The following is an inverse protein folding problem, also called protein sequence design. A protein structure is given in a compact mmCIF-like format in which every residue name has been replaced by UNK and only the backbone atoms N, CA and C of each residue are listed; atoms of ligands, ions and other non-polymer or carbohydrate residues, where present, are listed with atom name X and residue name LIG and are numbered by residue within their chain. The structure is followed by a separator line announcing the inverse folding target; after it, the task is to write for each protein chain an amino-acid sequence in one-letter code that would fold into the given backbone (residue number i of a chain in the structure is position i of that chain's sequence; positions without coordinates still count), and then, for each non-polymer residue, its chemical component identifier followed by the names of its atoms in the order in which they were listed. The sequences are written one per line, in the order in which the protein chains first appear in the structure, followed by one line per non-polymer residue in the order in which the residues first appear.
data_IF_862091617515
#
_entry.id   IF_862091617515
#
_cell.length_a   1.000
_cell.length_b   1.000
_cell.length_c   1.000
_cell.angle_alpha   90.00
_cell.angle_beta   90.00
_cell.angle_gamma   90.00
#
_symmetry.space_group_name_H-M   'P 1'
#
loop_
_entity.id
_entity.type
_entity.pdbx_description
1 polymer ?
#
# COMPACT_ATOMS: atom_id res chain seq x y z
N UNK A 1 29.64 1.79 -1.45
CA UNK A 1 29.06 2.63 0.05
C UNK A 1 27.57 2.17 0.29
N UNK A 2 27.50 1.06 1.18
CA UNK A 2 25.75 0.46 0.96
C UNK A 2 24.94 1.72 1.22
N UNK A 3 24.08 2.18 0.57
CA UNK A 3 23.23 3.41 0.80
C UNK A 3 22.32 2.14 2.06
N UNK A 4 21.93 2.77 3.20
CA UNK A 4 21.18 2.17 4.45
C UNK A 4 19.62 2.05 3.64
N UNK A 5 19.15 1.12 3.78
CA UNK A 5 17.69 1.54 3.65
C UNK A 5 16.86 1.20 4.76
N UNK A 6 17.14 2.69 5.04
CA UNK A 6 15.70 3.29 5.74
C UNK A 6 14.61 2.56 6.14
N UNK A 7 14.01 2.33 4.91
CA UNK A 7 12.75 1.51 4.59
C UNK A 7 12.56 0.66 5.46
N UNK A 8 13.23 -0.75 5.20
CA UNK A 8 13.20 -2.16 5.40
C UNK A 8 13.83 -1.92 6.76
N UNK A 9 15.06 -1.01 7.38
CA UNK A 9 16.06 -0.74 8.73
C UNK A 9 14.40 -0.66 9.51
N UNK A 10 13.80 0.71 9.20
CA UNK A 10 12.04 0.89 9.95
C UNK A 10 11.28 -0.64 10.09
N UNK A 11 10.90 -1.27 9.35
CA UNK A 11 9.79 -1.78 9.28
C UNK A 11 10.36 -2.98 9.94
N UNK A 12 11.97 -3.50 9.94
CA UNK A 12 12.50 -4.36 11.14
C UNK A 12 12.67 -3.92 12.40
N UNK A 13 12.95 -2.71 12.60
CA UNK A 13 13.01 -2.33 14.05
C UNK A 13 11.61 -1.92 14.89
N UNK A 14 10.21 -1.72 13.62
CA UNK A 14 8.84 -2.00 14.35
C UNK A 14 8.51 -3.56 14.45
N UNK A 15 8.70 -4.47 13.73
CA UNK A 15 8.12 -5.68 13.36
C UNK A 15 9.46 -7.26 14.23
N UNK A 16 10.49 -6.83 14.52
CA UNK A 16 11.22 -7.64 14.46
C UNK A 16 11.58 -8.57 13.13
N UNK A 17 10.93 -8.15 12.15
CA UNK A 17 11.19 -9.43 10.70
C UNK A 17 11.38 -9.08 9.46
N UNK A 18 11.85 -9.06 8.67
CA UNK A 18 12.45 -8.65 7.23
C UNK A 18 11.12 -8.17 6.55
N UNK A 19 11.19 -7.46 5.33
CA UNK A 19 10.14 -7.53 4.36
C UNK A 19 10.30 -8.80 3.65
N UNK A 20 10.84 -9.98 3.23
CA UNK A 20 10.89 -10.88 2.52
C UNK A 20 10.06 -11.95 3.61
N UNK A 21 9.99 -12.06 5.31
CA UNK A 21 9.60 -12.39 5.75
C UNK A 21 8.16 -11.91 5.63
N UNK A 22 7.67 -10.69 5.92
CA UNK A 22 6.57 -10.34 5.42
C UNK A 22 6.01 -10.71 4.03
N UNK A 23 6.73 -10.50 3.23
CA UNK A 23 5.80 -10.94 1.96
C UNK A 23 5.43 -12.45 1.98
N UNK A 24 5.58 -13.23 2.91
CA UNK A 24 4.89 -14.13 3.12
C UNK A 24 4.00 -14.72 4.05
N UNK A 25 3.75 -13.27 4.89
CA UNK A 25 2.54 -13.01 5.57
C UNK A 25 1.14 -13.27 5.28
N UNK A 26 0.37 -14.17 5.82
CA UNK A 26 -1.15 -14.51 5.74
C UNK A 26 -2.47 -13.24 6.08
N UNK A 27 -1.58 -12.25 6.92
CA UNK A 27 -2.27 -11.07 6.84
C UNK A 27 -2.23 -10.51 6.27
N UNK A 28 -3.36 -9.67 5.59
CA UNK A 28 -2.99 -8.60 4.30
C UNK A 28 -2.62 -8.12 4.46
N UNK A 29 -2.55 -6.89 5.66
CA UNK A 29 -1.71 -5.81 6.21
C UNK A 29 -0.10 -5.92 5.99
N UNK A 30 0.35 -7.43 6.57
CA UNK A 30 1.51 -7.41 6.26
C UNK A 30 1.73 -8.12 5.09
N UNK A 31 1.41 -8.81 4.12
CA UNK A 31 1.65 -9.08 3.26
C UNK A 31 1.54 -7.72 2.01
N UNK A 32 0.76 -6.95 2.49
CA UNK A 32 1.50 -5.70 1.51
C UNK A 32 2.58 -4.72 1.84
N UNK A 33 3.26 -5.06 3.16
CA UNK A 33 4.17 -4.22 3.46
C UNK A 33 5.76 -3.77 2.41
N UNK A 34 5.69 -4.83 1.71
CA UNK A 34 7.01 -5.78 0.79
C UNK A 34 6.62 -3.99 0.10
N UNK A 35 5.63 -4.40 -0.68
CA UNK A 35 4.90 -3.48 -2.32
C UNK A 35 4.91 -1.89 -1.78
N UNK A 36 4.91 -1.62 -0.27
CA UNK A 36 4.44 -0.40 -0.04
C UNK A 36 5.53 0.60 0.59
N UNK A 37 6.48 -0.63 0.81
CA UNK A 37 7.96 -0.14 0.85
C UNK A 37 8.76 0.13 0.13
N UNK A 38 8.51 -1.30 -1.22
CA UNK A 38 9.20 -0.57 -1.97
C UNK A 38 8.90 0.99 -3.36
N UNK A 39 7.56 1.13 -2.73
CA UNK A 39 6.84 2.38 -3.58
C UNK A 39 7.70 3.42 -3.07
N UNK A 40 7.91 3.60 -1.59
CA UNK A 40 8.34 4.59 -0.89
C UNK A 40 9.66 4.77 -0.92
N UNK A 41 10.39 3.80 -1.46
CA UNK A 41 12.08 3.61 -1.46
C UNK A 41 12.15 4.25 -3.30
N UNK A 42 10.80 3.61 -4.25
CA UNK A 42 10.94 4.52 -5.88
C UNK A 42 11.05 5.57 -5.40
N UNK A 43 9.89 6.34 -4.78
CA UNK A 43 9.40 7.44 -4.89
C UNK A 43 11.02 8.45 -4.00
N UNK A 44 11.26 7.94 -2.87
CA UNK A 44 12.46 8.60 -2.25
C UNK A 44 13.55 8.74 -3.07
N UNK A 45 13.59 7.69 -3.92
CA UNK A 45 15.03 7.73 -4.93
C UNK A 45 14.82 8.98 -6.24
N UNK A 46 13.45 8.97 -6.62
CA UNK A 46 13.33 10.08 -7.47
C UNK A 46 13.38 11.33 -6.45
N UNK A 47 12.84 11.64 -5.09
CA UNK A 47 13.44 12.76 -5.09
C UNK A 47 14.67 13.12 -4.64
N UNK A 48 15.51 12.26 -4.28
CA UNK A 48 16.76 12.24 -3.99
C UNK A 48 17.33 12.74 -5.65
N UNK A 49 17.06 12.04 -6.88
CA UNK A 49 17.49 12.94 -8.03
C UNK A 49 16.64 14.10 -8.31
N UNK A 50 15.68 14.11 -8.50
CA UNK A 50 14.94 15.98 -8.07
C UNK A 50 15.61 17.29 -7.41
N UNK A 51 16.14 16.74 -6.51
CA UNK A 51 16.70 17.87 -5.44
C UNK A 51 17.92 17.65 -5.57
N UNK A 52 18.79 16.45 -6.38
CA UNK A 52 20.25 16.91 -6.96
C UNK A 52 20.30 17.27 -8.49
N UNK A 53 19.20 17.09 -8.41
CA UNK A 53 19.41 18.15 -10.42
C UNK A 53 19.36 19.61 -9.86
N UNK A 54 18.35 19.71 -8.55
CA UNK A 54 18.28 21.33 -8.33
C UNK A 54 19.27 21.89 -7.61
N UNK A 55 20.08 21.11 -7.11
CA UNK A 55 21.35 21.42 -6.21
C UNK A 55 22.54 21.59 -7.69
N UNK A 56 22.24 20.83 -8.65
CA UNK A 56 23.07 21.12 -10.17
C UNK A 56 22.46 22.16 -10.46
N UNK A 57 21.47 22.60 -11.12
CA UNK A 57 20.62 23.65 -11.55
C UNK A 57 21.37 24.99 -10.61
N UNK A 58 21.67 24.78 -9.35
CA UNK A 58 22.13 26.05 -8.08
C UNK A 58 23.69 25.84 -8.79
N UNK A 59 24.30 25.07 -9.19
CA UNK A 59 25.70 25.16 -9.16
C UNK A 59 26.13 25.82 -10.62
N UNK A 60 25.61 24.98 -11.50
CA UNK A 60 25.58 25.68 -12.94
C UNK A 60 24.81 26.75 -13.40
N UNK A 61 24.43 27.59 -12.84
CA UNK A 61 24.19 28.49 -13.18
C UNK A 61 24.80 30.05 -12.36
N UNK A 62 25.71 29.73 -11.59
CA UNK A 62 27.02 30.29 -11.32
C UNK A 62 27.98 30.87 -12.43
N UNK A 63 27.93 29.78 -12.82
CA UNK A 63 29.19 31.10 -14.30
C UNK A 63 28.49 31.80 -15.28
N UNK A 64 27.23 31.72 -15.28
CA UNK A 64 26.33 33.18 -16.23
C UNK A 64 25.33 33.72 -15.63
N UNK A 65 26.06 34.69 -14.80
CA UNK A 65 24.85 35.67 -14.48
C UNK A 65 24.61 35.00 -12.75
N UNK A 66 24.98 34.51 -11.85
CA UNK A 66 24.82 34.41 -10.56
C UNK A 66 23.42 34.50 -9.92
N UNK A 67 22.47 35.09 -10.27
CA UNK A 67 21.10 35.95 -10.33
C UNK A 67 19.85 35.30 -10.90
N UNK A 68 20.42 34.41 -11.69
CA UNK A 68 19.06 34.56 -12.85
C UNK A 68 19.54 33.01 -13.54
N UNK A 69 19.01 31.48 -12.56
CA UNK A 69 18.68 30.33 -13.32
C UNK A 69 17.16 30.66 -13.92
N UNK A 70 16.81 30.27 -15.45
CA UNK A 70 15.75 30.30 -15.95
C UNK A 70 14.63 29.70 -15.71
N UNK A 71 13.35 30.35 -14.89
CA UNK A 71 12.45 29.48 -14.74
C UNK A 71 11.64 28.59 -15.64
N UNK A 72 12.38 28.59 -16.83
CA UNK A 72 11.74 27.39 -17.85
C UNK A 72 12.40 26.03 -17.32
N UNK A 73 13.40 26.51 -16.62
CA UNK A 73 14.62 24.68 -16.12
C UNK A 73 14.21 24.55 -14.72
N UNK A 74 14.30 25.69 -13.77
CA UNK A 74 14.24 26.00 -12.51
C UNK A 74 12.66 25.22 -12.04
N UNK A 75 11.48 25.68 -12.93
CA UNK A 75 10.18 25.36 -12.57
C UNK A 75 9.90 23.59 -12.32
N UNK A 76 10.35 23.04 -13.48
CA UNK A 76 9.94 21.80 -13.54
C UNK A 76 10.57 21.01 -12.81
N UNK A 77 11.78 21.28 -12.00
CA UNK A 77 12.49 20.49 -11.14
C UNK A 77 11.66 20.28 -9.44
N UNK A 78 11.08 22.05 -9.63
CA UNK A 78 10.80 22.44 -8.11
C UNK A 78 9.21 21.79 -8.18
N UNK A 79 8.40 21.83 -9.48
CA UNK A 79 7.68 20.93 -9.81
C UNK A 79 7.61 19.19 -9.34
N UNK A 80 8.60 18.42 -9.67
CA UNK A 80 9.17 17.06 -9.22
C UNK A 80 9.51 17.33 -7.86
N UNK A 81 10.23 18.05 -7.16
CA UNK A 81 10.55 18.13 -5.75
C UNK A 81 9.29 17.77 -5.39
N UNK A 82 8.28 18.88 -5.02
CA UNK A 82 6.79 19.14 -4.70
C UNK A 82 6.46 17.64 -4.84
N UNK A 83 6.25 17.35 -6.19
CA UNK A 83 5.30 15.76 -6.48
C UNK A 83 5.85 14.75 -5.57
N UNK A 84 7.36 14.61 -5.84
CA UNK A 84 8.27 13.51 -5.30
C UNK A 84 7.65 13.53 -3.46
N UNK A 85 7.80 14.50 -2.94
CA UNK A 85 7.82 14.69 -1.16
C UNK A 85 6.21 14.13 -0.79
N UNK A 86 5.68 14.97 -1.92
CA UNK A 86 4.01 14.28 -1.45
C UNK A 86 3.73 13.17 -1.56
N UNK A 87 4.11 12.33 -2.48
CA UNK A 87 4.19 10.95 -2.88
C UNK A 87 4.52 9.84 -1.79
N UNK A 88 6.20 10.44 -1.21
CA UNK A 88 6.71 10.29 -0.47
C UNK A 88 6.06 9.92 1.23
N UNK A 89 5.22 11.29 1.54
CA UNK A 89 4.70 11.77 2.69
C UNK A 89 3.54 10.21 2.47
N UNK A 90 2.51 10.46 1.53
CA UNK A 90 1.41 9.35 1.34
C UNK A 90 1.85 7.92 1.48
N UNK A 91 2.84 7.63 0.75
CA UNK A 91 3.60 5.98 0.82
C UNK A 91 3.88 5.85 2.33
N UNK A 92 4.65 6.87 3.12
CA UNK A 92 4.96 6.90 4.47
C UNK A 92 3.96 6.69 5.21
N UNK A 93 2.68 7.41 5.28
CA UNK A 93 1.76 7.43 5.68
C UNK A 93 1.08 6.16 5.99
N UNK A 94 0.98 5.94 4.31
CA UNK A 94 0.68 4.03 4.23
C UNK A 94 1.48 2.51 5.40
N UNK A 95 2.81 3.13 5.11
CA UNK A 95 3.36 2.24 5.82
C UNK A 95 3.28 2.43 7.36
N UNK A 96 2.67 3.42 7.67
CA UNK A 96 2.48 3.86 9.28
C UNK A 96 1.80 2.97 9.39
N UNK A 97 0.85 3.24 8.62
CA UNK A 97 -0.56 2.65 8.72
C UNK A 97 -0.61 1.38 9.50
N UNK A 98 -0.17 0.42 8.34
CA UNK A 98 0.03 -1.08 8.23
C UNK A 98 0.78 -1.40 9.35
N UNK A 99 1.76 -0.57 9.98
CA UNK A 99 2.59 -1.07 11.02
C UNK A 99 1.94 -1.34 12.20
N UNK A 100 0.88 -0.07 12.42
CA UNK A 100 0.80 0.25 13.55
C UNK A 100 -0.62 -1.20 13.58
N UNK A 101 -1.15 -1.29 12.52
CA UNK A 101 -2.40 -2.58 12.48
C UNK A 101 -1.78 -3.62 12.84
N UNK A 102 -0.46 -4.07 12.03
CA UNK A 102 0.27 -5.26 12.81
C UNK A 102 0.69 -5.29 14.12
N UNK A 103 1.28 -4.31 15.05
CA UNK A 103 0.97 -4.23 16.38
C UNK A 103 -0.17 -4.40 16.89
N UNK A 104 -1.01 -3.85 16.44
CA UNK A 104 -2.46 -4.28 17.30
C UNK A 104 -2.84 -5.54 17.12
N UNK A 105 -2.16 -6.36 16.05
CA UNK A 105 -3.15 -7.79 15.32
C UNK A 105 -2.32 -8.65 16.11
N UNK A 106 -1.33 -8.31 16.62
CA UNK A 106 -0.41 -9.37 17.26
C UNK A 106 -0.53 -10.36 16.37
N UNK A 107 0.59 -10.62 14.72
CA UNK A 107 0.66 -11.92 13.98
C UNK A 107 0.53 -13.02 15.13
N UNK A 108 0.39 -13.85 15.01
CA UNK A 108 0.44 -15.12 15.50
C UNK A 108 0.76 -15.99 14.50
N UNK A 109 2.05 -16.41 14.70
CA UNK A 109 2.49 -16.92 13.31
C UNK A 109 2.18 -18.40 13.04
N UNK A 110 0.86 -18.76 13.65
CA UNK A 110 0.41 -20.39 13.80
C UNK A 110 -1.23 -20.31 13.13
N UNK A 111 -1.35 -19.35 12.21
CA UNK A 111 -2.30 -19.47 11.42
C UNK A 111 -2.31 -20.83 10.36
N UNK A 112 -3.38 -21.88 10.02
CA UNK A 112 -3.18 -22.56 8.71
C UNK A 112 -3.73 -22.23 7.47
N UNK A 113 -2.58 -22.84 6.57
CA UNK A 113 -2.58 -22.30 5.16
C UNK A 113 -4.19 -21.97 4.83
N UNK A 114 -4.23 -20.39 3.65
CA UNK A 114 -5.22 -20.14 3.61
C UNK A 114 -5.57 -20.82 2.39
N UNK A 115 -6.59 -21.45 2.19
CA UNK A 115 -7.71 -22.39 1.22
C UNK A 115 -8.41 -21.59 0.34
N UNK A 116 -8.29 -21.75 -0.80
CA UNK A 116 -9.06 -20.96 -1.97
C UNK A 116 -10.60 -20.93 -1.73
N UNK A 117 -11.15 -20.67 -1.43
CA UNK A 117 -12.74 -20.86 -1.07
C UNK A 117 -13.47 -20.22 -2.63
N UNK A 118 -13.63 -21.08 -3.53
CA UNK A 118 -14.32 -20.03 -5.18
C UNK A 118 -16.06 -19.67 -4.32
N UNK A 119 -16.14 -18.39 -5.07
CA UNK A 119 -17.27 -17.99 -4.91
C UNK A 119 -18.37 -17.03 -6.11
N UNK A 120 -19.17 -17.74 -5.84
CA UNK A 120 -20.49 -17.01 -7.04
C UNK A 120 -21.24 -15.72 -6.52
N UNK A 121 -21.52 -15.38 -7.59
CA UNK A 121 -22.39 -14.30 -7.22
C UNK A 121 -23.49 -14.15 -6.46
N UNK A 122 -23.62 -13.34 -5.38
CA UNK A 122 -24.95 -13.57 -4.64
C UNK A 122 -23.83 -14.22 -3.30
N UNK A 123 -22.98 -14.70 -3.32
CA UNK A 123 -22.43 -15.56 -2.25
C UNK A 123 -21.78 -14.23 -0.72
N UNK A 124 -22.23 -14.45 0.29
CA UNK A 124 -22.10 -13.58 1.67
C UNK A 124 -20.81 -14.11 2.17
N UNK A 125 -19.76 -13.49 2.32
CA UNK A 125 -18.40 -14.02 3.00
C UNK A 125 -17.91 -12.67 3.42
N UNK A 126 -16.99 -13.05 4.68
CA UNK A 126 -16.02 -11.87 5.57
C UNK A 126 -15.44 -12.02 4.68
N UNK A 127 -14.59 -10.46 4.26
CA UNK A 127 -13.52 -9.81 4.02
C UNK A 127 -12.86 -9.18 4.95
N UNK A 128 -11.48 -8.94 5.07
CA UNK A 128 -10.58 -8.20 5.25
C UNK A 128 -10.04 -7.56 4.31
N UNK A 129 -10.97 -6.22 4.59
CA UNK A 129 -10.96 -4.81 2.86
C UNK A 129 -8.81 -4.69 3.35
N UNK A 130 -8.40 -4.84 2.46
CA UNK A 130 -6.93 -3.92 1.91
C UNK A 130 -7.20 -2.47 2.52
N UNK A 131 -5.71 -2.44 2.56
CA UNK A 131 -5.05 -1.29 2.65
C UNK A 131 -4.79 -0.38 1.13
N UNK A 132 -6.18 -0.41 0.48
CA UNK A 132 -5.99 0.58 -0.88
C UNK A 132 -6.35 2.04 -0.03
N UNK A 133 -6.27 3.27 -1.31
CA UNK A 133 -6.58 4.43 -0.69
C UNK A 133 -8.00 4.73 -0.16
N UNK A 134 -8.96 4.41 -1.54
CA UNK A 134 -10.22 4.57 -1.09
C UNK A 134 -10.94 3.66 0.09
N UNK A 135 -10.08 2.86 0.75
CA UNK A 135 -10.55 1.68 1.49
C UNK A 135 -9.81 2.47 3.10
N UNK A 136 -8.98 3.13 2.84
CA UNK A 136 -8.05 4.19 3.97
C UNK A 136 -9.36 5.34 4.10
N UNK A 137 -9.29 6.33 2.58
CA UNK A 137 -10.54 7.45 3.22
C UNK A 137 -11.44 6.70 3.35
N UNK A 138 -12.28 5.74 3.15
CA UNK A 138 -12.81 5.10 3.85
C UNK A 138 -13.05 4.77 5.61
N UNK A 139 -12.10 5.01 6.18
CA UNK A 139 -11.69 3.98 7.65
C UNK A 139 -12.10 2.82 7.75
N UNK A 140 -12.77 1.79 6.59
CA UNK A 140 -12.91 0.66 6.41
C UNK A 140 -11.62 0.02 6.49
N UNK A 141 -10.18 0.40 6.03
CA UNK A 141 -8.83 -0.33 5.61
C UNK A 141 -8.63 -1.47 7.01
N UNK A 142 -8.48 -2.84 6.69
CA UNK A 142 -7.94 -3.93 7.64
C UNK A 142 -9.36 -4.38 8.23
N UNK A 143 -10.68 -3.73 8.04
CA UNK A 143 -11.92 -4.10 8.91
C UNK A 143 -12.18 -5.64 8.11
N UNK A 144 -12.57 -6.72 8.93
CA UNK A 144 -13.55 -7.41 8.51
C UNK A 144 -15.08 -7.10 8.38
N UNK A 145 -15.12 -7.15 7.12
CA UNK A 145 -16.92 -6.71 6.92
C UNK A 145 -17.59 -8.32 6.14
N UNK A 146 -18.68 -8.31 6.42
CA UNK A 146 -19.46 -8.95 5.30
C UNK A 146 -19.95 -8.58 4.12
N UNK A 147 -19.77 -9.13 3.18
CA UNK A 147 -20.10 -8.69 1.65
C UNK A 147 -21.06 -9.58 0.86
N UNK A 148 -21.75 -8.79 0.20
CA UNK A 148 -22.07 -9.70 -0.65
C UNK A 148 -21.56 -9.93 -2.55
N UNK A 149 -20.72 -10.62 -2.54
CA UNK A 149 -20.55 -10.61 -3.72
C UNK A 149 -21.32 -10.52 -4.75
N UNK A 150 -20.82 -9.44 -5.98
CA UNK A 150 -21.97 -8.87 -7.21
C UNK A 150 -20.92 -9.56 -8.50
N UNK A 151 -21.63 -9.80 -9.86
CA UNK A 151 -20.46 -9.60 -10.63
C UNK A 151 -19.87 -8.58 -11.31
N UNK A 152 -19.73 -7.71 -10.65
CA UNK A 152 -18.35 -6.34 -11.00
C UNK A 152 -18.10 -6.05 -9.38
N UNK A 153 -18.38 -6.53 -8.31
CA UNK A 153 -17.33 -6.15 -7.07
C UNK A 153 -18.11 -6.93 -5.70
N UNK A 154 -17.82 -6.31 -5.02
CA UNK A 154 -18.67 -6.81 -3.56
C UNK A 154 -19.55 -5.37 -2.96
N UNK A 155 -20.70 -5.70 -2.64
CA UNK A 155 -21.30 -4.88 -1.45
C UNK A 155 -21.71 -5.08 0.02
N UNK A 156 -21.29 -3.97 0.73
CA UNK A 156 -21.37 -4.37 1.97
C UNK A 156 -22.77 -4.59 2.42
N UNK A 157 -22.73 -5.54 3.26
CA UNK A 157 -23.63 -6.05 3.99
C UNK A 157 -24.68 -4.60 4.87
N UNK A 158 -26.22 -3.94 4.35
CA UNK A 158 -26.56 -3.06 5.12
C UNK A 158 -26.90 -2.72 6.49
N UNK A 159 -27.02 -3.96 7.09
CA UNK A 159 -27.58 -4.82 8.20
C UNK A 159 -26.25 -4.81 9.17
N UNK A 160 -25.15 -4.15 8.61
CA UNK A 160 -24.32 -4.71 9.96
C UNK A 160 -23.00 -3.11 9.89
N UNK A 161 -23.76 -1.85 9.04
CA UNK A 161 -23.62 -0.24 9.24
C UNK A 161 -24.05 0.78 8.14
N UNK A 162 -23.82 2.24 8.33
CA UNK A 162 -24.79 2.71 8.05
C UNK A 162 -24.60 3.38 6.36
N UNK A 163 -23.84 2.68 5.76
CA UNK A 163 -23.39 2.95 4.20
C UNK A 163 -23.04 1.56 3.43
N UNK A 164 -23.90 1.42 2.68
CA UNK A 164 -23.59 0.53 1.45
C UNK A 164 -22.44 1.23 0.36
N UNK A 165 -21.44 0.02 0.53
CA UNK A 165 -20.21 0.82 -0.13
C UNK A 165 -20.22 -0.15 -1.04
N UNK A 166 -19.70 0.41 -2.17
CA UNK A 166 -19.51 -0.72 -3.40
C UNK A 166 -17.84 -0.66 -3.73
N UNK A 167 -17.02 -1.92 -3.46
CA UNK A 167 -16.34 -2.55 -3.46
C UNK A 167 -15.40 -3.23 -5.08
N UNK A 168 -14.61 -2.54 -5.58
CA UNK A 168 -14.39 -3.73 -6.77
C UNK A 168 -13.24 -4.85 -6.16
N UNK A 169 -13.83 -6.22 -6.57
CA UNK A 169 -13.10 -7.50 -6.10
C UNK A 169 -11.93 -7.09 -5.61
N UNK A 170 -11.27 -7.10 -5.98
CA UNK A 170 -9.73 -6.48 -5.79
C UNK A 170 -9.70 -6.01 -3.96
N UNK A 171 -10.35 -4.58 -4.42
CA UNK A 171 -10.47 -4.26 -2.84
C UNK A 171 -11.51 -4.84 -1.82
N UNK A 172 -12.10 -5.69 -1.88
CA UNK A 172 -12.76 -6.75 -1.07
C UNK A 172 -11.97 -7.76 -1.49
N UNK A 173 -10.60 -7.92 -1.31
CA UNK A 173 -9.80 -9.30 -0.90
C UNK A 173 -10.71 -10.26 -1.89
N UNK A 174 -11.42 -10.57 -3.24
CA UNK A 174 -11.61 -11.28 -3.66
C UNK A 174 -10.99 -11.11 -5.14
N UNK A 175 -10.37 -12.44 -5.01
CA UNK A 175 -9.59 -12.82 -6.30
C UNK A 175 -10.26 -13.63 -7.20
N UNK A 176 -9.27 -12.99 -9.02
CA UNK A 176 -9.91 -14.10 -9.57
C UNK A 176 -9.03 -15.25 -9.93
N UNK A 177 -9.16 -16.45 -10.10
CA UNK A 177 -8.52 -18.00 -10.26
C UNK A 177 -7.92 -17.77 -11.73
N UNK A 178 -6.62 -17.39 -12.67
CA UNK A 178 -6.24 -17.35 -13.58
C UNK A 178 -6.45 -18.57 -14.46
N UNK A 179 -6.57 -20.01 -14.13
CA UNK A 179 -6.93 -21.10 -14.39
C UNK A 179 -8.60 -21.50 -14.92
N UNK A 180 -9.15 -20.89 -14.62
CA UNK A 180 -10.76 -20.98 -14.44
C UNK A 180 -11.49 -19.82 -14.75
N UNK A 181 -10.83 -18.50 -14.27
CA UNK A 181 -11.68 -17.14 -14.47
C UNK A 181 -12.97 -17.27 -12.95
N UNK A 182 -12.51 -18.24 -12.20
CA UNK A 182 -13.47 -18.11 -10.76
C UNK A 182 -13.57 -16.98 -9.93
N UNK A 183 -13.98 -16.38 -9.23
CA UNK A 183 -13.86 -15.52 -7.93
C UNK A 183 -13.51 -16.39 -6.56
N UNK A 184 -12.28 -16.09 -6.04
CA UNK A 184 -12.37 -16.74 -4.79
C UNK A 184 -11.68 -15.83 -3.75
N UNK A 185 -11.94 -16.12 -2.02
CA UNK A 185 -11.33 -15.79 -1.14
C UNK A 185 -10.61 -16.35 -0.72
N UNK A 186 -9.07 -15.85 0.33
CA UNK A 186 -8.29 -16.89 0.57
C UNK A 186 -8.92 -16.80 2.04
N UNK A 187 -9.54 -18.22 2.17
CA UNK A 187 -9.75 -18.45 4.07
C UNK A 187 -9.13 -18.94 4.78
N UNK A 188 -9.16 -18.33 5.55
CA UNK A 188 -8.27 -18.89 6.84
C UNK A 188 -8.87 -20.24 7.59
N UNK A 189 -8.13 -21.53 7.11
CA UNK A 189 -9.41 -22.85 7.74
C UNK A 189 -9.00 -22.44 9.23
N UNK A 190 -10.26 -23.15 9.83
CA UNK A 190 -10.88 -23.06 10.81
C UNK A 190 -9.89 -23.71 11.67
N UNK A 191 -9.22 -23.12 13.09
CA UNK A 191 -8.40 -24.10 13.53
C UNK A 191 -9.41 -25.48 14.34
#
# INVERSE_FOLDING_TARGET
MNASDPIGALVRKRTGRTLDQHALDRHPAAAELPRIAELARTIRRELMLAINDMARLFADGGDADPHRIPETLLDPVIDSVVLFTAQYLDSRALLDILLVDLTRRRLSSAAPQPVRRYLREGDIVNVTVPYTPTCISGSIAGCTMRVTVTATGAVTDPVLGPVRLHLAHHDAGIYRDPANGRLYTLDHAAA
#
